data_IF_666507049678
#
_entry.id   IF_666507049678
#
_cell.length_a   1.000
_cell.length_b   1.000
_cell.length_c   1.000
_cell.angle_alpha   90.00
_cell.angle_beta   90.00
_cell.angle_gamma   90.00
#
_symmetry.space_group_name_H-M   'P 1'
#
loop_
_entity.id
_entity.type
_entity.pdbx_description
1 polymer ?
#
# COMPACT_ATOMS: atom_id res chain seq x y z
N UNK A 1 19.29 -79.75 -6.61
CA UNK A 1 17.88 -79.05 -6.21
C UNK A 1 17.87 -77.43 -6.27
N UNK A 2 18.99 -76.86 -5.45
CA UNK A 2 19.36 -75.37 -4.87
C UNK A 2 19.77 -74.45 -5.63
N UNK A 3 20.59 -75.01 -6.77
CA UNK A 3 21.16 -73.86 -7.59
C UNK A 3 20.09 -73.65 -8.46
N UNK A 4 19.26 -74.54 -8.85
CA UNK A 4 17.95 -74.26 -9.73
C UNK A 4 16.90 -72.85 -9.35
N UNK A 5 16.73 -73.05 -7.56
CA UNK A 5 16.20 -72.43 -6.96
C UNK A 5 16.32 -70.51 -6.96
N UNK A 6 18.04 -70.77 -6.95
CA UNK A 6 18.36 -69.32 -6.23
C UNK A 6 18.62 -68.85 -7.97
N UNK A 7 18.48 -69.56 -8.96
CA UNK A 7 18.49 -68.64 -10.08
C UNK A 7 17.18 -68.12 -10.89
N UNK A 8 16.06 -69.07 -10.40
CA UNK A 8 14.49 -68.48 -10.00
C UNK A 8 14.38 -67.32 -9.07
N UNK A 9 14.69 -67.19 -8.33
CA UNK A 9 14.42 -65.88 -7.56
C UNK A 9 15.39 -64.76 -7.74
N UNK A 10 16.36 -64.72 -8.39
CA UNK A 10 16.68 -63.86 -8.94
C UNK A 10 16.44 -62.92 -10.52
N UNK A 11 15.97 -64.15 -11.08
CA UNK A 11 15.42 -63.98 -12.43
C UNK A 11 13.87 -63.37 -12.37
N UNK A 12 13.39 -63.45 -10.83
CA UNK A 12 12.32 -62.90 -10.10
C UNK A 12 12.45 -61.30 -10.41
N UNK A 13 13.71 -61.13 -9.52
CA UNK A 13 13.60 -59.46 -8.97
C UNK A 13 14.43 -58.86 -9.99
N UNK A 14 14.96 -59.51 -11.11
CA UNK A 14 15.37 -58.54 -12.04
C UNK A 14 13.90 -58.09 -13.04
N UNK A 15 13.02 -59.02 -13.68
CA UNK A 15 11.65 -58.99 -13.92
C UNK A 15 11.30 -57.73 -13.07
N UNK A 16 11.27 -57.90 -11.59
CA UNK A 16 10.36 -56.49 -11.17
C UNK A 16 11.47 -55.61 -11.36
N UNK A 17 12.40 -54.86 -11.11
CA UNK A 17 13.25 -53.84 -11.55
C UNK A 17 13.16 -53.54 -12.75
N UNK A 18 13.15 -54.63 -14.09
CA UNK A 18 12.34 -53.95 -15.27
C UNK A 18 11.35 -53.48 -15.32
N UNK A 19 10.15 -54.23 -15.07
CA UNK A 19 9.12 -53.72 -15.00
C UNK A 19 8.50 -52.08 -13.87
N UNK A 20 9.63 -52.29 -12.79
CA UNK A 20 9.59 -50.55 -12.34
C UNK A 20 10.38 -49.65 -13.24
N UNK A 21 11.47 -50.06 -14.41
CA UNK A 21 12.18 -49.37 -14.94
C UNK A 21 11.02 -48.49 -15.52
N UNK A 22 10.61 -49.50 -16.45
CA UNK A 22 9.62 -49.19 -17.59
C UNK A 22 8.17 -48.16 -17.24
N UNK A 23 7.59 -48.62 -15.85
CA UNK A 23 6.69 -47.86 -15.45
C UNK A 23 7.08 -46.50 -14.98
N UNK A 24 8.57 -46.42 -14.73
CA UNK A 24 9.23 -45.16 -14.57
C UNK A 24 9.40 -44.22 -15.59
N UNK A 25 9.90 -44.29 -16.57
CA UNK A 25 10.17 -44.45 -18.03
C UNK A 25 9.13 -43.81 -18.26
N UNK A 26 7.65 -44.38 -18.21
CA UNK A 26 6.59 -44.08 -19.28
C UNK A 26 5.60 -42.98 -18.12
N UNK A 27 6.00 -42.57 -16.63
CA UNK A 27 5.06 -41.77 -16.14
C UNK A 27 6.12 -41.00 -15.82
N UNK A 28 7.19 -40.69 -16.36
CA UNK A 28 8.22 -39.15 -16.57
C UNK A 28 8.20 -38.51 -18.22
N UNK A 29 7.78 -39.52 -18.79
CA UNK A 29 7.46 -39.15 -20.31
C UNK A 29 5.93 -38.79 -20.52
N UNK A 30 4.77 -38.89 -19.36
CA UNK A 30 3.80 -38.45 -19.71
C UNK A 30 3.12 -37.11 -19.08
N UNK A 31 4.23 -36.67 -18.13
CA UNK A 31 4.02 -35.51 -16.87
C UNK A 31 4.94 -34.66 -17.85
N UNK A 32 5.95 -34.93 -18.57
CA UNK A 32 6.62 -33.70 -19.11
C UNK A 32 5.96 -33.32 -20.42
N UNK A 33 5.30 -34.03 -21.04
CA UNK A 33 4.68 -34.30 -22.40
C UNK A 33 3.65 -32.79 -22.21
N UNK A 34 2.71 -33.08 -20.96
CA UNK A 34 1.34 -32.48 -20.99
C UNK A 34 1.64 -30.88 -20.27
N UNK A 35 2.97 -30.81 -19.77
CA UNK A 35 3.81 -29.26 -19.23
C UNK A 35 3.93 -28.63 -20.46
N UNK A 36 4.56 -29.35 -21.29
CA UNK A 36 5.27 -28.93 -22.62
C UNK A 36 4.10 -28.27 -23.54
N UNK A 37 2.78 -28.80 -23.69
CA UNK A 37 2.13 -28.59 -24.54
C UNK A 37 1.26 -27.56 -24.07
N UNK A 38 0.86 -27.35 -22.73
CA UNK A 38 0.45 -26.06 -22.20
C UNK A 38 1.55 -25.04 -21.68
N UNK A 39 2.38 -24.94 -21.82
CA UNK A 39 3.39 -23.69 -22.15
C UNK A 39 3.82 -23.39 -23.65
N UNK A 40 3.61 -24.18 -24.73
CA UNK A 40 3.29 -23.89 -26.09
C UNK A 40 2.02 -23.04 -26.36
N UNK A 41 0.67 -23.42 -25.50
CA UNK A 41 -0.43 -22.64 -25.88
C UNK A 41 -0.15 -21.19 -25.06
N UNK A 42 0.20 -21.02 -24.11
CA UNK A 42 0.45 -19.68 -23.36
C UNK A 42 1.33 -19.21 -24.25
N UNK A 43 2.68 -19.35 -25.22
CA UNK A 43 3.08 -18.61 -26.05
C UNK A 43 2.67 -18.74 -27.10
N UNK A 44 1.67 -18.90 -27.33
CA UNK A 44 1.10 -18.74 -28.62
C UNK A 44 -0.01 -17.61 -28.16
N UNK A 45 -0.70 -17.62 -26.89
CA UNK A 45 -1.51 -16.43 -27.19
C UNK A 45 -0.67 -15.16 -26.39
N UNK A 46 0.70 -15.60 -25.61
CA UNK A 46 1.64 -14.18 -25.44
C UNK A 46 2.28 -13.52 -26.68
N UNK A 47 2.44 -14.48 -27.84
CA UNK A 47 2.43 -13.75 -29.09
C UNK A 47 2.00 -12.64 -29.45
N UNK A 48 0.38 -13.28 -30.09
CA UNK A 48 -0.75 -12.59 -30.23
C UNK A 48 -1.27 -11.75 -29.63
N UNK A 49 -0.98 -11.24 -28.35
CA UNK A 49 -0.94 -10.48 -27.20
C UNK A 49 -0.04 -9.42 -28.01
N UNK A 50 1.20 -9.93 -28.39
CA UNK A 50 2.45 -8.97 -28.45
C UNK A 50 2.17 -8.40 -29.85
N UNK A 51 1.37 -9.15 -30.87
CA UNK A 51 0.91 -8.40 -32.10
C UNK A 51 -0.18 -7.76 -31.86
N UNK A 52 -0.88 -7.70 -30.89
CA UNK A 52 -2.04 -6.82 -30.95
C UNK A 52 -1.04 -5.48 -30.23
N UNK A 53 -0.44 -5.38 -29.31
CA UNK A 53 0.06 -4.05 -28.87
C UNK A 53 1.19 -3.13 -30.14
N UNK A 54 1.25 -4.31 -30.82
CA UNK A 54 2.52 -3.32 -31.80
C UNK A 54 1.35 -2.85 -32.79
N UNK A 55 0.23 -3.58 -32.99
CA UNK A 55 -0.54 -2.82 -33.85
C UNK A 55 -1.14 -1.65 -33.39
N UNK A 56 -1.65 -1.53 -32.22
CA UNK A 56 -2.28 -0.47 -31.82
C UNK A 56 -1.38 0.57 -31.46
N UNK A 57 -0.06 0.25 -31.15
CA UNK A 57 0.93 1.33 -31.46
C UNK A 57 1.50 2.05 -32.45
N UNK A 58 1.15 1.57 -33.40
CA UNK A 58 1.83 1.21 -34.87
C UNK A 58 0.36 2.61 -35.54
N UNK A 59 -0.89 2.24 -34.86
CA UNK A 59 -2.04 2.46 -36.25
C UNK A 59 -3.27 3.35 -35.05
N UNK A 60 -3.52 3.25 -33.82
CA UNK A 60 -3.63 4.22 -33.23
C UNK A 60 -3.65 5.76 -33.34
N UNK A 61 -4.86 6.35 -32.85
CA UNK A 61 -4.95 8.02 -33.91
C UNK A 61 -4.16 8.76 -33.01
N UNK A 62 -3.78 8.49 -31.86
CA UNK A 62 -3.11 9.70 -31.13
C UNK A 62 -1.51 8.50 -30.31
N UNK A 63 -0.36 9.43 -29.95
CA UNK A 63 0.41 8.76 -29.18
C UNK A 63 -0.08 7.62 -27.97
N UNK A 64 -0.29 6.42 -28.11
CA UNK A 64 -0.13 5.38 -26.26
C UNK A 64 1.10 5.55 -25.75
N UNK A 65 0.75 5.50 -24.25
CA UNK A 65 1.28 5.07 -23.60
C UNK A 65 1.79 3.26 -23.51
N UNK A 66 2.66 2.60 -23.96
CA UNK A 66 2.42 1.19 -23.74
C UNK A 66 2.26 0.33 -22.15
N UNK A 67 2.69 1.06 -21.65
CA UNK A 67 3.12 0.80 -20.26
C UNK A 67 1.72 0.67 -19.14
N UNK A 68 0.66 1.95 -20.08
CA UNK A 68 -0.62 2.08 -19.77
C UNK A 68 -1.26 0.75 -20.13
N UNK A 69 -1.07 0.93 -21.74
CA UNK A 69 -2.33 -0.46 -22.15
C UNK A 69 -1.64 -1.90 -21.76
N UNK A 70 -0.38 -2.03 -21.00
CA UNK A 70 -0.14 -3.35 -20.58
C UNK A 70 -0.78 -3.73 -19.32
N UNK A 71 -0.68 -2.30 -18.10
CA UNK A 71 -1.59 -2.12 -16.88
C UNK A 71 -2.80 -2.17 -17.34
N UNK A 72 -3.81 -1.98 -18.24
CA UNK A 72 -5.05 -2.35 -18.70
C UNK A 72 -4.84 -3.62 -18.96
N UNK A 73 -4.47 -4.15 -19.72
CA UNK A 73 -4.55 -5.59 -20.20
C UNK A 73 -4.47 -6.78 -19.11
N UNK A 74 -3.53 -6.20 -17.83
CA UNK A 74 -3.64 -7.25 -16.96
C UNK A 74 -4.85 -6.84 -15.64
N UNK A 75 -4.90 -5.79 -15.79
CA UNK A 75 -6.23 -5.84 -15.00
C UNK A 75 -7.78 -6.15 -15.63
N UNK A 76 -7.36 -6.12 -16.78
CA UNK A 76 -8.31 -7.21 -17.68
C UNK A 76 -8.26 -8.54 -17.40
N UNK A 77 -7.49 -9.78 -17.10
CA UNK A 77 -6.71 -10.29 -17.20
C UNK A 77 -7.55 -10.75 -15.72
N UNK A 78 -7.30 -10.11 -14.61
CA UNK A 78 -7.95 -10.16 -12.76
C UNK A 78 -9.42 -10.18 -12.80
N UNK A 79 -10.05 -8.63 -13.70
CA UNK A 79 -11.05 -9.03 -13.64
C UNK A 79 -12.17 -9.85 -14.31
N UNK A 80 -11.34 -10.56 -15.21
CA UNK A 80 -12.27 -12.03 -15.53
C UNK A 80 -11.79 -13.37 -14.22
N UNK A 81 -10.95 -13.32 -13.03
CA UNK A 81 -10.80 -14.02 -12.16
C UNK A 81 -12.60 -13.99 -11.11
N UNK A 82 -12.02 -12.29 -10.88
CA UNK A 82 -13.47 -12.14 -9.61
C UNK A 82 -13.56 -10.95 -9.09
N UNK A 83 -14.49 -9.97 -8.89
CA UNK A 83 -14.55 -8.89 -8.68
C UNK A 83 -13.50 -8.36 -7.34
N UNK A 84 -12.40 -9.36 -6.61
CA UNK A 84 -11.74 -8.73 -6.06
C UNK A 84 -10.44 -8.41 -5.47
N UNK A 85 -9.74 -9.48 -6.91
CA UNK A 85 -8.41 -9.38 -7.75
C UNK A 85 -8.19 -7.95 -8.66
N UNK A 86 -7.02 -7.98 -8.07
CA UNK A 86 -6.65 -6.38 -8.52
C UNK A 86 -5.19 -6.35 -9.01
N UNK A 87 -4.56 -5.58 -9.17
CA UNK A 87 -3.13 -5.31 -9.50
C UNK A 87 -2.79 -3.68 -9.30
N UNK A 88 -2.25 -3.04 -7.79
CA UNK A 88 -2.26 -1.82 -7.57
C UNK A 88 -0.70 -1.55 -8.18
N UNK A 89 -0.67 -0.44 -8.54
CA UNK A 89 0.32 0.34 -8.87
C UNK A 89 1.25 0.69 -8.21
N UNK A 90 2.41 0.96 -8.16
CA UNK A 90 3.55 1.07 -6.53
C UNK A 90 3.50 1.84 -5.93
N UNK A 91 2.63 3.22 -6.90
CA UNK A 91 1.79 4.26 -5.67
C UNK A 91 1.16 3.89 -5.58
N UNK A 92 -0.11 3.28 -5.45
CA UNK A 92 -1.16 2.92 -5.34
C UNK A 92 -1.30 1.75 -3.47
N UNK A 93 -0.20 0.61 -4.34
CA UNK A 93 0.09 0.00 -2.72
C UNK A 93 0.78 0.98 -1.76
N UNK A 94 1.83 2.00 -1.83
CA UNK A 94 2.47 2.29 -1.15
C UNK A 94 1.35 3.60 0.29
N UNK A 95 0.18 4.04 -1.21
CA UNK A 95 -0.88 4.68 -0.53
C UNK A 95 -1.85 3.49 0.25
N UNK A 96 -2.23 2.39 -0.33
CA UNK A 96 -2.40 1.46 0.85
C UNK A 96 -1.55 0.97 1.98
N UNK A 97 -0.31 1.16 1.83
CA UNK A 97 0.33 0.92 2.74
C UNK A 97 0.69 1.63 4.00
N UNK A 98 0.30 3.18 3.58
CA UNK A 98 0.01 4.51 4.74
C UNK A 98 -1.02 4.19 5.22
N UNK A 99 -2.46 3.88 4.50
CA UNK A 99 -3.45 3.69 5.30
C UNK A 99 -3.57 2.81 6.29
N UNK A 100 -2.65 1.39 6.22
CA UNK A 100 -2.82 0.40 7.04
C UNK A 100 -1.70 0.10 7.61
N UNK A 101 -0.90 1.03 7.63
CA UNK A 101 0.12 1.34 8.81
C UNK A 101 -0.39 2.14 9.52
N UNK A 102 -1.15 3.57 8.79
CA UNK A 102 -1.43 4.69 9.94
C UNK A 102 -0.57 5.54 10.04
N UNK A 103 0.68 5.42 9.08
CA UNK A 103 2.21 6.71 9.20
C UNK A 103 2.73 6.57 7.90
N UNK A 104 2.77 7.84 7.73
CA UNK A 104 3.75 7.97 6.76
C UNK A 104 4.71 9.01 7.12
N UNK A 105 5.54 9.12 5.99
CA UNK A 105 6.65 9.74 6.68
C UNK A 105 7.57 10.94 5.79
N UNK A 106 7.53 12.06 6.67
CA UNK A 106 7.27 13.83 5.90
C UNK A 106 7.33 14.48 7.03
N UNK A 107 7.00 15.67 7.11
CA UNK A 107 7.56 16.89 7.51
C UNK A 107 6.25 16.81 8.83
N UNK A 108 4.77 16.34 8.55
CA UNK A 108 3.97 16.65 9.37
C UNK A 108 2.78 17.93 9.18
N UNK A 109 2.86 18.18 8.22
CA UNK A 109 1.68 19.70 7.78
C UNK A 109 0.72 18.92 6.81
N UNK A 110 -0.92 19.63 7.21
CA UNK A 110 -1.60 19.18 6.15
C UNK A 110 -1.52 20.90 5.18
N UNK A 111 -1.80 20.88 4.35
CA UNK A 111 -2.00 21.74 2.96
C UNK A 111 -3.16 21.47 2.27
N UNK A 112 -3.31 22.58 1.60
CA UNK A 112 -4.17 23.22 0.64
C UNK A 112 -3.74 24.68 -0.20
N UNK A 113 -4.57 24.44 -1.63
CA UNK A 113 -4.21 25.60 -2.57
C UNK A 113 -5.27 26.44 -2.00
N UNK A 114 -4.92 27.74 -1.83
CA UNK A 114 -5.78 28.86 -1.60
C UNK A 114 -4.60 30.30 -2.39
N UNK A 115 -5.91 30.55 -3.20
CA UNK A 115 -5.42 31.34 -3.92
C UNK A 115 -4.32 31.49 -5.12
N UNK A 116 -4.18 30.32 -5.53
CA UNK A 116 -3.40 29.52 -6.37
C UNK A 116 -2.06 28.85 -5.53
N UNK A 117 -1.90 29.18 -4.11
CA UNK A 117 -0.78 29.49 -3.18
C UNK A 117 -0.46 28.09 -2.36
N UNK A 118 0.14 27.24 -2.16
CA UNK A 118 0.39 26.17 -1.45
C UNK A 118 0.24 26.91 -0.06
N UNK A 119 -1.13 26.51 0.93
CA UNK A 119 -1.23 27.13 2.25
C UNK A 119 -0.79 25.89 3.35
N UNK A 120 -0.38 26.70 4.25
CA UNK A 120 -0.40 25.16 5.78
C UNK A 120 -1.65 26.13 6.04
N UNK A 121 -2.30 24.69 6.05
CA UNK A 121 -3.72 24.52 7.13
C UNK A 121 -3.43 24.14 8.24
N UNK A 122 -2.38 23.01 9.11
CA UNK A 122 -1.91 23.24 9.92
C UNK A 122 -0.36 22.39 10.17
N UNK A 123 -0.11 22.42 10.98
CA UNK A 123 1.11 21.25 11.10
C UNK A 123 0.39 20.63 12.15
N UNK A 124 1.16 19.18 12.37
CA UNK A 124 0.52 18.22 13.08
C UNK A 124 1.19 18.18 14.39
N UNK A 125 0.54 18.15 15.58
CA UNK A 125 1.15 18.25 17.01
C UNK A 125 2.70 17.13 16.69
N UNK A 126 3.29 17.39 17.87
CA UNK A 126 4.57 17.00 17.65
C UNK A 126 5.70 16.28 16.47
N UNK A 127 5.26 16.83 15.27
CA UNK A 127 6.15 16.51 14.19
C UNK A 127 7.03 17.71 13.99
N UNK A 128 8.21 17.17 12.84
CA UNK A 128 9.10 18.15 12.87
C UNK A 128 8.40 19.65 12.18
N UNK A 129 7.48 20.02 11.56
CA UNK A 129 6.68 21.19 11.42
C UNK A 129 6.70 22.14 12.33
N UNK A 130 5.97 20.97 13.31
CA UNK A 130 5.08 21.44 14.69
C UNK A 130 6.34 22.28 15.54
N UNK A 131 7.32 21.02 15.67
CA UNK A 131 8.45 21.79 16.42
C UNK A 131 9.61 22.91 15.24
N UNK A 132 9.37 23.22 14.53
CA UNK A 132 10.21 24.03 13.66
C UNK A 132 9.10 25.35 13.95
N UNK A 133 8.17 25.56 14.45
CA UNK A 133 7.44 26.68 14.67
C UNK A 133 6.31 26.74 13.31
N UNK A 134 6.13 26.44 12.31
CA UNK A 134 4.94 26.67 11.19
C UNK A 134 3.91 26.42 11.91
N UNK A 135 3.06 27.61 11.02
CA UNK A 135 1.57 28.00 11.59
C UNK A 135 0.59 27.91 10.41
N UNK A 136 -0.72 27.68 11.24
CA UNK A 136 -1.14 27.62 9.67
C UNK A 136 -1.74 29.27 8.86
N UNK A 137 -2.04 28.90 7.94
CA UNK A 137 -1.96 30.62 7.12
C UNK A 137 -0.10 30.52 6.31
N UNK A 138 0.49 29.99 6.59
CA UNK A 138 2.22 30.49 5.95
C UNK A 138 1.95 30.05 5.08
N UNK A 139 2.45 30.67 3.94
CA UNK A 139 2.27 30.17 2.13
C UNK A 139 3.93 29.96 1.79
N UNK A 140 3.93 28.45 1.20
CA UNK A 140 4.66 27.90 0.79
C UNK A 140 5.09 28.31 -0.67
N UNK A 141 6.70 29.11 -0.70
CA UNK A 141 6.34 29.54 -1.94
C UNK A 141 7.78 28.62 -2.66
N UNK A 142 8.68 28.12 -2.00
CA UNK A 142 9.32 26.53 -2.28
C UNK A 142 9.76 25.65 -1.70
N UNK A 143 9.78 24.65 -2.04
CA UNK A 143 10.05 23.55 -1.43
C UNK A 143 11.63 22.97 -2.34
N UNK A 144 12.38 22.77 -1.53
CA UNK A 144 14.04 22.76 -1.99
C UNK A 144 14.18 23.77 -3.05
N UNK A 145 14.99 23.48 -4.09
CA UNK A 145 15.10 24.39 -5.01
C UNK A 145 14.10 24.98 -6.00
N UNK A 146 12.53 24.41 -5.88
CA UNK A 146 11.63 24.11 -6.41
C UNK A 146 10.20 25.31 -6.23
N UNK A 147 10.27 26.28 -7.32
CA UNK A 147 8.83 27.17 -6.66
C UNK A 147 8.11 26.21 -6.88
N UNK A 148 6.56 26.74 -6.12
CA UNK A 148 5.78 25.96 -6.01
C UNK A 148 4.28 27.06 -6.35
N UNK A 149 4.55 27.86 -7.01
CA UNK A 149 3.85 28.62 -8.29
C UNK A 149 3.54 27.47 -9.13
N UNK A 150 2.13 27.51 -9.48
CA UNK A 150 1.48 26.58 -10.73
C UNK A 150 1.63 25.16 -10.12
N UNK A 151 2.04 24.58 -8.85
CA UNK A 151 2.22 23.55 -8.67
C UNK A 151 0.55 22.61 -7.91
N UNK A 152 0.38 21.57 -8.51
CA UNK A 152 -0.41 20.89 -7.75
C UNK A 152 -0.12 20.55 -6.23
N UNK A 153 -1.47 20.52 -5.73
CA UNK A 153 -1.26 19.75 -4.26
C UNK A 153 -0.28 18.01 -4.18
N UNK A 154 -0.18 17.25 -5.02
CA UNK A 154 0.19 16.13 -5.21
C UNK A 154 1.84 16.30 -5.16
N UNK A 155 2.05 17.05 -6.16
CA UNK A 155 3.02 17.28 -6.28
C UNK A 155 4.22 17.85 -5.30
N UNK A 156 3.52 19.02 -4.54
CA UNK A 156 3.88 19.35 -3.14
C UNK A 156 4.16 18.59 -2.05
N UNK A 157 2.93 17.24 -1.86
CA UNK A 157 2.97 16.29 -1.16
C UNK A 157 4.10 15.80 -1.72
N UNK A 158 4.86 14.95 -2.54
CA UNK A 158 5.31 14.26 -3.04
C UNK A 158 6.46 14.48 -2.67
N UNK A 159 7.19 16.07 -3.03
CA UNK A 159 8.53 16.48 -2.75
C UNK A 159 8.55 16.92 -0.94
N UNK A 160 7.43 17.04 -0.19
CA UNK A 160 7.20 16.78 1.51
C UNK A 160 7.85 16.10 1.82
N UNK A 161 6.90 14.72 1.32
CA UNK A 161 7.31 13.75 1.77
C UNK A 161 8.67 12.91 1.32
N UNK A 162 9.22 11.53 1.86
CA UNK A 162 10.18 11.25 1.30
C UNK A 162 10.97 10.39 2.65
N UNK A 163 12.28 9.50 2.37
CA UNK A 163 12.65 8.44 2.91
C UNK A 163 12.68 9.16 4.71
N UNK A 164 12.66 8.56 5.81
CA UNK A 164 12.89 9.46 7.36
C UNK A 164 14.59 9.26 7.43
N UNK A 165 14.45 10.80 8.20
CA UNK A 165 15.87 10.98 8.37
C UNK A 165 16.36 12.02 6.64
N UNK A 166 15.61 12.12 5.87
CA UNK A 166 16.41 13.32 5.44
C UNK A 166 16.21 14.34 5.07
N UNK A 167 16.81 15.32 4.55
CA UNK A 167 16.19 16.85 4.53
C UNK A 167 14.83 17.54 3.79
N UNK A 168 14.61 18.22 4.16
CA UNK A 168 13.96 19.59 2.98
C UNK A 168 14.09 20.52 3.65
N UNK A 169 14.45 21.72 2.70
CA UNK A 169 13.81 22.67 2.70
C UNK A 169 12.63 23.52 2.20
N UNK A 170 12.06 24.29 2.98
CA UNK A 170 11.19 24.88 2.77
C UNK A 170 10.70 26.65 2.75
N UNK A 171 10.36 26.99 1.85
CA UNK A 171 10.59 28.40 1.83
C UNK A 171 9.10 29.20 2.15
N UNK A 172 8.90 29.59 3.25
CA UNK A 172 7.49 30.12 3.76
C UNK A 172 7.47 31.84 3.76
N UNK A 173 6.05 32.17 3.24
CA UNK A 173 5.36 33.75 3.22
C UNK A 173 4.52 33.72 4.75
N UNK A 174 5.22 34.40 5.88
CA UNK A 174 4.21 34.40 6.53
C UNK A 174 3.49 36.23 6.76
N UNK A 175 2.26 36.26 7.22
CA UNK A 175 1.50 37.35 7.43
C UNK A 175 1.58 38.58 6.18
N UNK A 176 2.07 37.46 5.20
CA UNK A 176 1.91 38.50 3.62
C UNK A 176 3.38 39.39 3.57
N UNK A 177 4.52 39.30 4.90
CA UNK A 177 5.94 40.41 4.73
C UNK A 177 7.33 39.14 5.35
N UNK A 178 6.82 38.14 5.91
CA UNK A 178 8.18 37.39 6.45
C UNK A 178 8.27 36.22 5.70
N UNK A 179 9.67 36.53 4.83
CA UNK A 179 9.65 35.47 4.41
C UNK A 179 11.24 34.63 5.50
N UNK A 180 10.73 33.45 5.49
CA UNK A 180 11.05 32.42 6.27
C UNK A 180 12.13 31.37 5.54
N UNK A 181 13.39 31.06 5.76
CA UNK A 181 13.63 29.40 5.30
C UNK A 181 13.95 28.24 6.14
N UNK A 182 13.02 27.39 6.23
CA UNK A 182 13.55 25.95 7.23
C UNK A 182 13.17 24.96 6.79
N UNK A 183 14.93 24.32 7.31
CA UNK A 183 15.26 22.89 6.62
C UNK A 183 14.24 22.19 8.03
N UNK A 184 13.69 21.17 7.29
CA UNK A 184 12.79 20.14 8.18
C UNK A 184 13.96 18.92 7.93
N UNK A 185 14.00 17.31 9.15
CA UNK A 185 14.36 16.19 9.03
C UNK A 185 12.71 15.39 8.61
N UNK A 186 12.90 14.84 7.87
CA UNK A 186 11.75 14.00 7.58
C UNK A 186 11.52 12.66 8.08
N UNK A 187 10.91 12.78 9.29
CA UNK A 187 10.15 11.76 10.05
C UNK A 187 8.93 10.73 9.55
N UNK A 188 8.12 10.04 10.61
CA UNK A 188 7.51 8.94 10.87
C UNK A 188 6.40 9.59 11.72
N UNK A 189 5.20 10.17 10.41
CA UNK A 189 4.06 11.11 10.92
C UNK A 189 3.01 9.97 11.13
N UNK A 190 2.85 10.06 12.36
CA UNK A 190 1.06 8.97 12.59
C UNK A 190 -0.10 9.81 12.46
N UNK A 191 -0.72 9.23 11.20
CA UNK A 191 -2.28 9.15 11.05
C UNK A 191 -3.03 8.83 12.77
N UNK A 192 -3.71 9.62 13.56
CA UNK A 192 -4.58 8.95 14.87
C UNK A 192 -5.77 8.75 13.81
N UNK A 193 -5.78 7.50 13.82
CA UNK A 193 -7.50 6.64 14.05
C UNK A 193 -8.38 6.74 15.06
N UNK A 194 -7.42 6.93 16.17
CA UNK A 194 -8.72 7.31 17.46
C UNK A 194 -8.96 8.48 17.59
N UNK A 195 -10.19 9.31 17.77
CA UNK A 195 -10.87 10.42 18.28
C UNK A 195 -11.33 10.37 19.67
N UNK A 196 -11.55 11.25 20.53
CA UNK A 196 -12.21 11.28 22.00
C UNK A 196 -12.36 12.44 22.06
N UNK A 197 -13.67 12.65 22.60
CA UNK A 197 -14.68 13.72 23.67
C UNK A 197 -15.17 12.99 24.45
N UNK A 198 -15.29 13.84 25.63
CA UNK A 198 -16.30 13.93 26.66
C UNK A 198 -17.37 15.33 26.26
N UNK A 199 -18.67 14.65 26.41
CA UNK A 199 -19.65 14.85 26.07
C UNK A 199 -20.42 15.99 27.02
N UNK A 200 -20.55 14.94 28.46
CA UNK A 200 -20.85 15.44 29.56
C UNK A 200 -20.36 14.70 30.46
N UNK A 201 -20.33 15.17 32.18
CA UNK A 201 -20.03 14.73 33.01
C UNK A 201 -19.96 12.81 33.26
N UNK A 202 -19.01 11.99 32.46
CA UNK A 202 -19.21 10.29 32.66
C UNK A 202 -19.61 9.71 31.25
N UNK A 203 -19.68 10.88 30.50
CA UNK A 203 -20.15 9.95 28.89
C UNK A 203 -19.16 11.08 27.64
N UNK A 204 -18.43 9.74 27.55
CA UNK A 204 -17.56 9.69 26.43
C UNK A 204 -17.84 9.06 24.37
N UNK A 205 -17.66 10.71 23.89
CA UNK A 205 -17.51 9.87 22.32
C UNK A 205 -16.32 9.86 22.40
N UNK A 206 -16.01 8.13 21.16
CA UNK A 206 -15.18 7.83 20.89
C UNK A 206 -14.99 7.71 19.22
N UNK A 207 -14.32 8.01 18.34
CA UNK A 207 -14.53 7.53 16.94
C UNK A 207 -13.64 7.27 16.40
N UNK A 208 -13.73 5.85 15.80
CA UNK A 208 -12.71 5.00 14.82
C UNK A 208 -12.80 5.71 13.80
N UNK A 209 -11.68 6.71 12.86
CA UNK A 209 -12.11 6.64 11.62
C UNK A 209 -11.85 5.91 10.50
N UNK A 210 -10.67 4.75 10.77
CA UNK A 210 -10.17 3.65 9.92
C UNK A 210 -9.54 2.29 10.89
N UNK A 211 -9.52 1.15 10.60
CA UNK A 211 -8.77 0.30 11.35
C UNK A 211 -7.70 -0.14 11.01
N UNK A 212 -6.55 0.69 11.19
CA UNK A 212 -5.13 0.80 10.91
C UNK A 212 -4.31 -0.11 11.85
N UNK A 213 -3.73 -0.53 11.79
CA UNK A 213 -2.21 -1.67 12.51
C UNK A 213 -2.16 -1.18 14.09
N UNK A 214 -2.12 0.18 14.31
CA UNK A 214 -2.43 0.79 15.75
C UNK A 214 -3.19 0.87 16.50
N UNK A 215 -4.54 0.73 15.89
CA UNK A 215 -5.85 1.35 16.18
C UNK A 215 -6.40 0.78 17.50
N UNK A 216 -6.44 -0.51 17.67
CA UNK A 216 -6.79 -1.08 18.89
C UNK A 216 -5.84 -0.50 19.92
N UNK A 217 -4.63 0.02 20.14
CA UNK A 217 -3.66 0.43 20.73
C UNK A 217 -4.37 1.66 21.26
N UNK A 218 -3.87 2.53 20.10
CA UNK A 218 -4.63 3.95 20.03
C UNK A 218 -5.94 4.02 21.27
N UNK A 219 -6.91 3.27 21.08
CA UNK A 219 -8.02 3.01 21.57
C UNK A 219 -8.12 2.81 22.83
N UNK A 220 -7.17 1.62 23.40
CA UNK A 220 -6.93 1.27 24.69
C UNK A 220 -6.35 2.64 25.67
N UNK A 221 -5.26 3.62 25.02
CA UNK A 221 -4.76 4.66 25.33
C UNK A 221 -5.36 5.53 25.71
N UNK A 222 -6.50 5.99 24.75
CA UNK A 222 -7.76 6.77 24.69
C UNK A 222 -8.32 6.51 25.33
N UNK A 223 -8.77 5.56 26.10
CA UNK A 223 -10.14 4.84 26.93
C UNK A 223 -9.54 5.17 28.42
N UNK A 224 -8.25 4.74 28.56
CA UNK A 224 -7.35 4.95 29.92
C UNK A 224 -7.36 6.23 30.18
N UNK A 225 -6.89 6.79 29.59
CA UNK A 225 -6.64 8.60 29.58
C UNK A 225 -8.33 9.21 29.82
N UNK A 226 -9.41 8.67 29.21
CA UNK A 226 -10.45 9.30 29.68
C UNK A 226 -10.83 8.68 31.26
N UNK A 227 -10.35 7.86 31.70
CA UNK A 227 -10.93 7.08 32.87
C UNK A 227 -9.98 8.01 33.89
N UNK A 228 -9.28 8.21 33.71
CA UNK A 228 -8.04 9.17 34.81
C UNK A 228 -8.52 10.39 34.78
N UNK A 229 -9.29 10.77 33.82
CA UNK A 229 -9.61 11.78 33.97
C UNK A 229 -10.99 11.76 35.08
N UNK A 230 -11.99 11.17 34.49
CA UNK A 230 -13.20 10.89 35.36
C UNK A 230 -13.88 9.40 35.46
N UNK A 231 -15.09 8.91 36.31
CA UNK A 231 -15.50 7.95 35.94
C UNK A 231 -16.40 8.07 34.73
N UNK A 232 -16.30 6.83 33.60
CA UNK A 232 -16.77 7.02 32.91
C UNK A 232 -17.87 6.10 32.78
N UNK A 233 -19.04 6.23 32.81
CA UNK A 233 -20.71 5.91 32.64
C UNK A 233 -21.28 5.07 31.56
N UNK A 234 -20.75 5.21 30.12
CA UNK A 234 -21.30 5.18 28.98
C UNK A 234 -20.28 5.89 28.10
N UNK A 235 -20.33 4.83 26.59
CA UNK A 235 -19.17 5.45 25.48
C UNK A 235 -20.42 5.47 24.51
N UNK A 236 -20.32 6.24 23.39
CA UNK A 236 -21.07 6.33 22.20
C UNK A 236 -19.85 6.28 21.34
N UNK A 237 -20.10 4.89 20.46
CA UNK A 237 -18.89 4.31 19.38
C UNK A 237 -19.20 5.15 17.98
N UNK A 238 -18.67 5.71 17.73
CA UNK A 238 -19.06 6.18 16.30
C UNK A 238 -17.93 5.65 15.07
N UNK A 239 -18.66 4.82 13.86
CA UNK A 239 -17.93 4.26 12.87
C UNK A 239 -18.38 4.71 11.45
N UNK A 240 -19.27 6.03 11.82
CA UNK A 240 -19.58 6.60 10.70
C UNK A 240 -18.11 7.23 9.43
N UNK A 241 -18.70 6.80 8.38
CA UNK A 241 -17.56 7.03 7.46
C UNK A 241 -16.25 6.22 7.39
N UNK A 242 -16.17 5.28 8.34
CA UNK A 242 -15.13 4.07 8.36
C UNK A 242 -15.26 3.55 7.19
N UNK A 243 -13.85 3.23 6.40
CA UNK A 243 -14.49 2.47 5.05
C UNK A 243 -13.43 1.34 5.60
N UNK A 244 -13.68 1.08 7.10
CA UNK A 244 -12.69 -0.46 7.25
C UNK A 244 -11.53 -0.09 7.60
N UNK A 245 -10.55 -1.16 6.93
CA UNK A 245 -9.52 -1.55 6.94
C UNK A 245 -8.34 -2.87 7.68
N UNK A 246 -7.75 -3.04 8.18
CA UNK A 246 -7.48 -4.18 9.25
C UNK A 246 -8.46 -4.94 9.73
N UNK A 247 -8.23 -6.35 9.31
CA UNK A 247 -9.57 -7.19 9.58
C UNK A 247 -9.13 -7.68 11.64
N UNK A 248 -7.74 -7.62 11.48
CA UNK A 248 -7.13 -8.26 12.69
C UNK A 248 -7.46 -7.25 13.12
N UNK A 249 -7.37 -5.95 13.25
CA UNK A 249 -7.76 -4.48 14.43
C UNK A 249 -8.84 -4.23 14.56
N UNK A 250 -9.94 -4.46 13.40
CA UNK A 250 -11.21 -4.91 13.70
C UNK A 250 -11.40 -5.55 15.02
N UNK A 251 -11.32 -7.03 14.64
CA UNK A 251 -11.30 -8.01 15.72
C UNK A 251 -10.33 -8.08 16.99
N UNK A 252 -9.39 -7.33 16.94
CA UNK A 252 -8.85 -7.03 18.42
C UNK A 252 -9.55 -5.43 19.25
N UNK A 253 -10.45 -4.74 18.81
CA UNK A 253 -11.18 -3.62 19.17
C UNK A 253 -12.60 -3.79 19.37
N UNK A 254 -13.04 -5.54 19.20
CA UNK A 254 -14.47 -5.66 19.03
C UNK A 254 -14.02 -6.67 20.54
#
# INVERSE_FOLDING_TARGET
GELMHKNFKTFKVYLFLSICLVFFLIFNCGFSKESKEKNDEIYKYLKLFSQVLRLIEDNYVTEVNPKELIYGAINGMLNSLDPYSSLMKPEEYKELEIETKGTFTGIGIEITIKDEVITVVAPIEDTPAWKAGIKPGDKILKIDDKPTKGMSLLEAVKLLRGPKGTKVTITILRNDKDIKEITLIRDVIPIKSVKTKILEPGYAYVRITSFQEKTPQELIEALEKLENNQQIKGIILDLRFNPGGLLSSAIEVA
#
